data_IF_670209397704
#
_entry.id   IF_670209397704
#
_cell.length_a   1.000
_cell.length_b   1.000
_cell.length_c   1.000
_cell.angle_alpha   90.00
_cell.angle_beta   90.00
_cell.angle_gamma   90.00
#
_symmetry.space_group_name_H-M   'P 1'
#
loop_
_entity.id
_entity.type
_entity.pdbx_description
1 polymer ?
#
# COMPACT_ATOMS: atom_id res chain seq x y z
N UNK A 1 10.57 -1.58 -17.37
CA UNK A 1 10.16 -2.27 -16.12
C UNK A 1 11.15 -2.62 -15.21
N UNK A 2 10.85 -2.32 -13.89
CA UNK A 2 11.57 -2.26 -12.55
C UNK A 2 11.57 -3.06 -11.71
N UNK A 3 12.16 -3.69 -11.14
CA UNK A 3 11.96 -4.85 -9.73
C UNK A 3 12.04 -4.20 -8.67
N UNK A 4 10.95 -4.41 -8.23
CA UNK A 4 10.45 -3.83 -6.88
C UNK A 4 10.41 -4.74 -5.75
N UNK A 5 11.77 -4.92 -4.91
CA UNK A 5 11.65 -5.63 -3.56
C UNK A 5 10.67 -4.98 -2.65
N UNK A 6 9.62 -5.59 -2.28
CA UNK A 6 8.38 -4.91 -1.24
C UNK A 6 8.05 -5.72 -0.14
N UNK A 7 8.64 -5.07 1.04
CA UNK A 7 7.93 -5.14 2.60
C UNK A 7 6.98 -4.76 3.08
N UNK A 8 5.74 -5.22 3.73
CA UNK A 8 4.93 -4.88 4.33
C UNK A 8 5.01 -5.73 5.47
N UNK A 9 4.49 -4.80 6.35
CA UNK A 9 4.20 -4.77 7.63
C UNK A 9 2.80 -4.32 8.43
N UNK A 10 2.34 -5.79 8.87
CA UNK A 10 1.45 -5.18 9.48
C UNK A 10 1.50 -4.68 10.96
N UNK A 11 0.96 -3.25 11.01
CA UNK A 11 1.42 -2.35 11.98
C UNK A 11 0.97 -2.80 13.52
N UNK A 12 -0.01 -3.17 13.61
CA UNK A 12 -0.94 -3.86 14.92
C UNK A 12 -0.35 -5.53 15.07
N UNK A 13 -0.65 -5.82 13.84
CA UNK A 13 0.16 -8.10 14.22
C UNK A 13 1.50 -8.12 14.22
N UNK A 14 2.38 -7.13 13.76
CA UNK A 14 3.62 -7.46 13.14
C UNK A 14 3.67 -8.39 12.43
N UNK A 15 2.88 -8.68 11.52
CA UNK A 15 3.35 -9.74 10.20
C UNK A 15 3.91 -9.39 8.90
N UNK A 16 4.50 -9.98 8.83
CA UNK A 16 5.69 -8.98 7.72
C UNK A 16 5.33 -10.28 6.19
N UNK A 17 5.34 -9.65 5.11
CA UNK A 17 5.30 -10.09 3.88
C UNK A 17 5.98 -9.44 3.12
N UNK A 18 6.78 -10.10 1.96
CA UNK A 18 7.75 -9.69 1.32
C UNK A 18 7.78 -10.40 0.02
N UNK A 19 7.48 -9.80 -1.44
CA UNK A 19 7.35 -10.32 -2.69
C UNK A 19 8.00 -9.06 -3.34
N UNK A 20 8.97 -9.78 -4.46
CA UNK A 20 9.66 -9.20 -5.17
C UNK A 20 8.57 -8.85 -7.00
N UNK A 21 8.21 -8.00 -7.42
CA UNK A 21 7.42 -7.45 -8.04
C UNK A 21 7.91 -6.93 -9.06
N UNK A 22 7.77 -7.28 -10.58
CA UNK A 22 8.40 -5.98 -11.80
C UNK A 22 7.40 -5.38 -12.19
N UNK A 23 7.70 -4.29 -12.21
CA UNK A 23 6.26 -3.14 -12.47
C UNK A 23 6.98 -1.83 -13.22
N UNK A 24 6.01 -1.30 -13.87
CA UNK A 24 6.39 -0.02 -14.55
C UNK A 24 6.48 0.97 -13.74
N UNK A 25 6.42 1.34 -12.01
CA UNK A 25 5.97 2.03 -11.38
C UNK A 25 5.88 1.75 -9.94
N UNK A 26 6.39 2.37 -8.78
CA UNK A 26 6.37 2.19 -7.49
C UNK A 26 4.80 1.64 -7.10
N UNK A 27 3.51 2.53 -7.47
CA UNK A 27 2.43 2.12 -7.55
C UNK A 27 1.73 0.79 -7.95
N UNK A 28 2.30 0.78 -9.42
CA UNK A 28 1.76 -0.59 -9.73
C UNK A 28 2.38 -1.82 -9.30
N UNK A 29 3.70 -1.67 -8.37
CA UNK A 29 3.98 -2.61 -8.09
C UNK A 29 3.05 -2.94 -6.51
N UNK A 30 3.20 -2.06 -5.69
CA UNK A 30 2.22 -1.93 -4.77
C UNK A 30 0.70 -2.42 -5.31
N UNK A 31 -0.04 -2.64 -6.09
CA UNK A 31 -0.88 -2.52 -6.84
C UNK A 31 -1.24 -4.20 -7.16
N UNK A 32 0.13 -4.85 -7.42
CA UNK A 32 0.23 -5.71 -7.66
C UNK A 32 0.76 -6.78 -6.47
N UNK A 33 1.25 -6.46 -5.35
CA UNK A 33 1.27 -6.74 -4.12
C UNK A 33 -0.06 -7.02 -3.26
N UNK A 34 -0.87 -6.12 -3.59
CA UNK A 34 -2.48 -6.02 -2.78
C UNK A 34 -3.15 -7.00 -3.71
N UNK A 35 -2.91 -7.38 -4.73
CA UNK A 35 -3.69 -8.58 -5.86
C UNK A 35 -3.31 -9.88 -5.41
N UNK A 36 -1.84 -9.91 -5.00
CA UNK A 36 -1.63 -11.60 -4.23
C UNK A 36 -2.16 -11.56 -2.86
N UNK A 37 -1.82 -10.21 -2.23
CA UNK A 37 -2.38 -10.62 -0.68
C UNK A 37 -3.78 -9.64 -0.66
N UNK A 38 -4.55 -10.14 -0.59
CA UNK A 38 -5.59 -9.77 -0.60
C UNK A 38 -6.00 -9.53 0.55
N UNK A 39 -5.70 -9.77 2.01
CA UNK A 39 -6.17 -9.39 3.10
C UNK A 39 -5.04 -8.04 3.78
N UNK A 40 -4.45 -7.80 2.98
CA UNK A 40 -3.99 -6.55 3.26
C UNK A 40 -5.07 -5.45 3.05
N UNK A 41 -5.81 -5.19 2.29
CA UNK A 41 -6.71 -4.62 1.48
C UNK A 41 -7.31 -3.77 2.57
N UNK A 42 -8.07 -4.59 4.06
CA UNK A 42 -8.47 -4.30 5.04
C UNK A 42 -7.64 -3.79 6.32
N UNK A 43 -6.72 -4.07 5.97
CA UNK A 43 -5.03 -3.74 6.97
C UNK A 43 -3.99 -1.99 7.33
N UNK A 44 -3.96 -2.52 7.93
CA UNK A 44 -2.92 -1.43 8.66
C UNK A 44 -1.24 -1.31 8.38
N UNK A 45 -0.53 -0.96 7.25
CA UNK A 45 0.84 -1.50 7.07
C UNK A 45 1.57 -0.55 6.44
N UNK A 46 2.73 -0.74 6.89
CA UNK A 46 3.91 -0.08 6.54
C UNK A 46 4.71 -0.56 5.75
N UNK A 47 4.84 -0.24 4.16
CA UNK A 47 4.87 -0.46 2.95
C UNK A 47 6.58 0.18 2.77
N UNK A 48 7.17 -0.76 3.18
CA UNK A 48 9.43 -0.11 2.84
C UNK A 48 9.62 -0.88 0.82
N UNK A 49 10.64 -0.45 0.66
CA UNK A 49 11.17 -1.00 -0.98
C UNK A 49 12.83 -1.18 -0.75
N UNK A 50 13.75 -1.94 -0.73
CA UNK A 50 14.48 -2.13 -0.56
C UNK A 50 15.19 -1.51 -1.28
N UNK A 51 15.95 -0.68 -1.14
CA UNK A 51 16.86 0.11 -2.28
C UNK A 51 18.49 -1.01 -2.83
N UNK A 52 18.45 -0.67 -4.10
CA UNK A 52 19.36 -1.88 -4.73
C UNK A 52 20.78 -1.77 -4.77
N UNK A 53 21.05 -0.63 -3.91
CA UNK A 53 22.83 0.00 -3.57
C UNK A 53 22.97 -0.36 -2.43
N UNK A 54 22.24 0.11 -1.19
CA UNK A 54 22.74 0.12 -0.30
C UNK A 54 22.09 -1.00 0.55
N UNK A 55 20.80 -1.84 -0.10
CA UNK A 55 19.77 -3.51 0.94
C UNK A 55 19.26 -2.55 1.94
N UNK A 56 19.04 -1.44 2.39
CA UNK A 56 18.83 -0.84 3.39
C UNK A 56 17.18 -0.79 2.57
N UNK A 57 16.28 -1.15 3.96
CA UNK A 57 14.92 -1.02 3.57
C UNK A 57 14.32 0.58 3.96
N UNK A 58 13.58 1.22 2.76
CA UNK A 58 13.33 2.70 2.47
C UNK A 58 11.79 2.48 3.15
N UNK A 59 11.03 3.20 3.93
CA UNK A 59 9.67 3.33 4.06
C UNK A 59 9.04 4.52 3.31
N UNK A 60 8.26 3.58 2.16
CA UNK A 60 7.90 4.40 0.98
C UNK A 60 6.46 4.43 0.83
N UNK A 61 5.44 3.86 1.99
CA UNK A 61 4.19 4.27 2.03
C UNK A 61 4.03 3.72 3.44
N UNK A 62 2.49 4.19 3.65
CA UNK A 62 1.62 3.93 4.49
C UNK A 62 0.24 3.54 4.42
N UNK A 63 -0.48 2.39 4.86
CA UNK A 63 -1.74 1.89 4.23
C UNK A 63 -2.59 2.19 5.46
N UNK A 64 -3.55 3.19 5.60
CA UNK A 64 -4.40 2.72 7.01
C UNK A 64 -5.89 3.54 6.28
N UNK A 65 -6.92 2.96 7.22
CA UNK A 65 -8.38 3.01 7.09
C UNK A 65 -8.63 4.36 8.30
N UNK A 66 -9.48 5.15 7.31
CA UNK A 66 -10.21 6.16 8.01
C UNK A 66 -11.63 5.54 8.63
N UNK A 67 -12.00 5.72 9.46
CA UNK A 67 -13.20 5.24 10.15
C UNK A 67 -14.35 6.80 10.05
N UNK A 68 -15.31 6.98 9.20
CA UNK A 68 -16.38 8.27 9.82
C UNK A 68 -17.71 7.71 9.37
N UNK A 69 -19.03 8.18 9.86
CA UNK A 69 -20.36 8.48 10.18
C UNK A 69 -21.03 9.06 8.51
N UNK A 70 -21.25 8.45 7.59
CA UNK A 70 -21.88 9.14 6.79
C UNK A 70 -23.75 8.60 6.32
N UNK A 71 -24.64 9.60 6.73
CA UNK A 71 -26.05 9.05 6.91
C UNK A 71 -26.50 8.28 7.66
N UNK A 72 -25.39 8.73 9.13
CA UNK A 72 -26.14 7.48 10.16
C UNK A 72 -25.00 6.24 10.28
N UNK A 73 -24.55 5.73 9.32
CA UNK A 73 -23.70 4.50 9.09
C UNK A 73 -22.40 4.68 9.12
N UNK A 74 -21.58 3.59 9.44
CA UNK A 74 -20.66 3.83 10.48
C UNK A 74 -19.63 3.31 8.64
N UNK A 75 -18.50 3.96 8.02
CA UNK A 75 -18.31 3.59 6.96
C UNK A 75 -16.44 3.60 7.35
N UNK A 76 -15.70 2.68 6.62
CA UNK A 76 -14.57 2.72 6.65
C UNK A 76 -13.64 3.14 5.15
N UNK A 77 -12.97 4.02 4.85
CA UNK A 77 -11.99 4.35 3.96
C UNK A 77 -10.42 3.88 3.93
N UNK A 78 -9.67 3.14 3.14
CA UNK A 78 -8.68 2.87 3.42
C UNK A 78 -7.75 3.48 2.67
N UNK A 79 -6.39 4.51 2.57
CA UNK A 79 -5.57 5.37 1.61
C UNK A 79 -4.61 4.49 2.17
N UNK A 80 -4.01 4.75 0.70
CA UNK A 80 -2.17 4.87 0.31
C UNK A 80 -1.60 5.76 0.39
N UNK A 81 -0.91 6.22 1.38
CA UNK A 81 -0.18 7.87 1.54
C UNK A 81 1.82 7.15 0.91
N UNK A 82 1.94 7.85 -0.03
CA UNK A 82 3.38 7.56 -0.05
C UNK A 82 3.97 9.02 0.60
N UNK A 83 5.33 8.78 0.53
CA UNK A 83 6.00 9.52 1.21
C UNK A 83 6.34 10.51 0.18
N UNK A 84 6.32 10.34 -0.90
CA UNK A 84 6.65 12.01 -1.26
C UNK A 84 4.45 12.94 -1.66
N UNK A 85 4.17 12.62 -0.89
CA UNK A 85 2.64 12.85 -0.56
C UNK A 85 1.53 12.99 -1.20
N UNK A 86 2.03 11.64 -2.13
CA UNK A 86 0.71 10.89 -3.16
C UNK A 86 -0.11 10.41 -2.09
N UNK A 87 -1.72 10.54 -2.20
CA UNK A 87 -2.82 9.58 -1.42
C UNK A 87 -3.78 9.04 -2.83
N UNK A 88 -3.84 7.46 -2.07
CA UNK A 88 -3.92 6.48 -3.56
C UNK A 88 -5.08 6.04 -3.03
N UNK A 89 -6.57 5.54 -3.72
CA UNK A 89 -7.13 4.24 -3.06
C UNK A 89 -7.36 2.97 -3.83
N UNK A 90 -7.86 1.98 -3.40
CA UNK A 90 -8.28 0.49 -3.79
C UNK A 90 -9.24 0.97 -4.43
N UNK A 91 -9.77 0.68 -6.04
CA UNK A 91 -10.88 0.25 -6.79
C UNK A 91 -11.13 -0.79 -7.33
N UNK A 92 -10.58 -2.10 -6.13
CA UNK A 92 -10.70 -3.34 -6.63
C UNK A 92 -9.60 -4.08 -7.41
N UNK A 93 -9.14 -2.92 -7.87
CA UNK A 93 -7.98 -4.04 -9.00
C UNK A 93 -6.50 -3.13 -8.63
N UNK A 94 -6.28 -2.06 -8.79
CA UNK A 94 -4.96 -1.31 -8.66
C UNK A 94 -5.15 -0.23 -7.37
N UNK A 95 -4.58 0.25 -7.47
CA UNK A 95 -4.52 2.20 -6.21
C UNK A 95 -4.48 3.14 -7.44
N UNK A 96 -5.75 4.46 -7.29
CA UNK A 96 -5.74 5.31 -7.90
C UNK A 96 -5.57 6.24 -7.03
N UNK A 97 -5.34 7.60 -8.04
CA UNK A 97 -5.17 8.48 -7.50
C UNK A 97 -7.07 9.01 -6.51
N UNK A 98 -6.86 9.16 -5.51
CA UNK A 98 -7.63 9.81 -4.25
C UNK A 98 -8.54 10.49 -5.40
N UNK A 99 -7.79 11.66 -5.97
CA UNK A 99 -8.85 12.98 -6.80
C UNK A 99 -9.40 12.31 -7.70
N UNK A 100 -8.87 10.82 -8.44
CA UNK A 100 -10.13 10.49 -9.32
C UNK A 100 -10.72 9.42 -8.59
N UNK A 101 -10.80 9.14 -7.59
CA UNK A 101 -12.23 8.20 -6.99
C UNK A 101 -13.55 8.99 -6.89
#
# INVERSE_FOLDING_TARGET
>A
MFTYDIHAVYVKRQIYLRLSIEANSFIDAISEFFKKNKECINGVLDIYCKRPKSGDLALMAHYDGITYFYEGTRQTKYFLSTKDGGKYVWNGERFIMDDES
#
